data_IF_862289069611
#
_entry.id   IF_862289069611
#
_cell.length_a   1.000
_cell.length_b   1.000
_cell.length_c   1.000
_cell.angle_alpha   90.00
_cell.angle_beta   90.00
_cell.angle_gamma   90.00
#
_symmetry.space_group_name_H-M   'P 1'
#
loop_
_entity.id
_entity.type
_entity.pdbx_description
1 polymer ?
#
# COMPACT_ATOMS: atom_id res chain seq x y z
N UNK A 1 -5.86 -6.74 17.28
CA UNK A 1 -5.94 -7.75 16.03
C UNK A 1 -7.02 -7.64 15.45
N UNK A 2 -6.87 -8.27 13.40
CA UNK A 2 -7.72 -8.63 13.25
C UNK A 2 -7.78 -10.03 12.42
N UNK A 3 -8.85 -10.70 11.97
CA UNK A 3 -9.06 -11.89 11.64
C UNK A 3 -8.79 -11.78 10.22
N UNK A 4 -8.22 -12.83 10.04
CA UNK A 4 -7.76 -12.74 8.10
C UNK A 4 -9.26 -14.14 7.73
N UNK A 5 -10.15 -13.59 7.51
CA UNK A 5 -11.11 -14.24 6.91
C UNK A 5 -11.14 -14.93 5.27
N UNK A 6 -11.62 -16.14 5.08
CA UNK A 6 -10.98 -17.12 3.79
C UNK A 6 -11.54 -16.19 3.05
N UNK A 7 -12.72 -14.76 2.92
CA UNK A 7 -13.03 -13.97 1.90
C UNK A 7 -11.95 -13.09 1.11
N UNK A 8 -11.21 -12.85 2.54
CA UNK A 8 -9.98 -11.90 1.55
C UNK A 8 -9.34 -12.52 0.99
N UNK A 9 -9.44 -13.59 0.46
CA UNK A 9 -8.30 -14.50 -0.66
C UNK A 9 -8.79 -14.48 -2.23
N UNK A 10 -10.15 -15.03 -2.20
CA UNK A 10 -10.93 -15.69 -2.47
C UNK A 10 -10.91 -14.69 -4.08
N UNK A 11 -10.54 -13.42 -4.31
CA UNK A 11 -10.57 -12.98 -5.63
C UNK A 11 -8.93 -12.57 -6.10
N UNK A 12 -8.10 -13.23 -5.35
CA UNK A 12 -6.79 -12.78 -5.28
C UNK A 12 -5.77 -14.29 -6.26
N UNK A 13 -6.78 -15.11 -5.97
CA UNK A 13 -5.99 -16.50 -6.60
C UNK A 13 -5.44 -16.26 -8.34
N UNK A 14 -4.69 -17.07 -8.31
CA UNK A 14 -4.20 -17.37 -9.32
C UNK A 14 -4.03 -15.76 -10.81
N UNK A 15 -4.04 -14.50 -9.61
CA UNK A 15 -3.47 -13.27 -10.01
C UNK A 15 -2.64 -12.76 -10.06
N UNK A 16 -1.65 -13.62 -9.60
CA UNK A 16 -0.29 -13.11 -9.36
C UNK A 16 -0.05 -11.73 -8.59
N UNK A 17 -0.47 -11.39 -7.44
CA UNK A 17 -0.83 -10.24 -6.59
C UNK A 17 0.22 -10.47 -5.72
N UNK A 18 1.13 -9.63 -5.36
CA UNK A 18 1.58 -9.14 -4.05
C UNK A 18 1.16 -9.85 -3.09
N UNK A 19 1.94 -11.10 -2.03
CA UNK A 19 1.61 -11.24 -0.43
C UNK A 19 2.56 -10.70 0.47
N UNK A 20 2.06 -11.08 1.06
CA UNK A 20 3.37 -10.89 2.90
C UNK A 20 2.86 -12.48 3.38
N UNK A 21 2.52 -13.72 2.60
CA UNK A 21 2.12 -15.41 3.33
C UNK A 21 0.90 -15.18 3.99
N UNK A 22 0.27 -14.15 4.28
CA UNK A 22 -0.91 -14.31 5.37
C UNK A 22 -1.82 -15.00 4.83
N UNK A 23 -2.31 -16.18 6.01
CA UNK A 23 -2.80 -17.50 5.83
C UNK A 23 -4.46 -16.66 6.12
N UNK A 24 -5.34 -17.80 5.41
CA UNK A 24 -6.77 -17.56 6.26
C UNK A 24 -7.11 -18.52 7.52
N UNK A 25 -7.43 -17.38 8.10
CA UNK A 25 -7.95 -17.98 9.79
C UNK A 25 -6.38 -17.42 10.74
N UNK A 26 -5.76 -16.48 10.12
CA UNK A 26 -4.45 -15.93 10.72
C UNK A 26 -4.99 -14.62 11.58
N UNK A 27 -4.73 -14.02 12.61
CA UNK A 27 -4.88 -13.45 13.60
C UNK A 27 -3.57 -12.29 13.98
N UNK A 28 -4.24 -11.35 12.73
CA UNK A 28 -2.54 -10.19 12.40
C UNK A 28 -3.07 -9.08 12.97
N UNK A 29 -1.36 -8.08 13.94
CA UNK A 29 -1.77 -6.47 14.61
C UNK A 29 -2.10 -5.92 13.18
N UNK A 30 -3.18 -4.85 13.76
CA UNK A 30 -3.37 -3.85 12.63
C UNK A 30 -1.99 -3.50 12.62
N UNK A 31 -1.38 -2.94 12.89
CA UNK A 31 0.01 -2.70 12.69
C UNK A 31 1.12 -3.41 11.79
N UNK A 32 1.30 -4.80 11.88
CA UNK A 32 1.29 -5.80 10.72
C UNK A 32 0.80 -5.66 9.67
N UNK A 33 -0.72 -5.61 9.48
CA UNK A 33 -1.27 -5.60 8.58
C UNK A 33 -1.19 -4.39 7.47
N UNK A 34 -0.71 -2.80 8.12
CA UNK A 34 -0.43 -1.66 7.68
C UNK A 34 1.26 -2.16 7.01
N UNK A 35 1.69 -2.21 7.60
CA UNK A 35 3.30 -2.62 7.16
C UNK A 35 2.89 -3.50 5.83
N UNK A 36 2.42 -4.87 6.26
CA UNK A 36 2.50 -5.93 4.75
C UNK A 36 1.43 -5.25 3.93
N UNK A 37 0.60 -4.20 3.99
CA UNK A 37 -0.44 -2.90 2.88
C UNK A 37 0.73 -2.42 2.27
N UNK A 38 1.85 -1.31 3.08
CA UNK A 38 2.70 -0.50 2.18
C UNK A 38 3.94 -1.03 2.17
N UNK A 39 4.66 -1.95 2.67
CA UNK A 39 5.88 -2.31 2.73
C UNK A 39 6.02 -3.09 1.41
N UNK A 40 5.26 -4.45 1.18
CA UNK A 40 5.72 -5.17 -0.23
C UNK A 40 4.42 -5.66 -0.82
N UNK A 41 3.60 -4.24 -0.31
CA UNK A 41 2.33 -4.29 -1.16
C UNK A 41 1.19 -5.42 -1.14
N UNK A 42 1.21 -6.14 -0.14
CA UNK A 42 0.13 -7.23 0.23
C UNK A 42 -1.14 -7.25 -0.21
N UNK A 43 -1.53 -7.83 -0.97
CA UNK A 43 -3.24 -7.48 -1.82
C UNK A 43 -3.84 -8.46 -0.50
N UNK A 44 -3.83 -9.25 0.03
CA UNK A 44 -4.49 -10.05 1.03
C UNK A 44 -4.71 -9.00 2.36
N UNK A 45 -3.33 -8.32 2.61
CA UNK A 45 -3.95 -7.53 3.54
C UNK A 45 -4.81 -6.23 3.34
N UNK A 46 -4.55 -5.91 2.42
CA UNK A 46 -5.36 -4.62 1.81
C UNK A 46 -6.87 -5.26 2.20
N UNK A 47 -7.51 -6.31 1.66
CA UNK A 47 -8.45 -6.92 1.83
C UNK A 47 -9.38 -7.42 3.16
N UNK A 48 -7.97 -7.76 3.85
CA UNK A 48 -8.92 -8.29 5.65
C UNK A 48 -8.55 -7.01 6.09
N UNK A 49 -7.64 -5.44 5.54
CA UNK A 49 -8.34 -4.53 6.47
C UNK A 49 -9.83 -3.80 5.83
N UNK A 50 -9.91 -4.01 4.96
CA UNK A 50 -11.19 -3.76 4.17
C UNK A 50 -12.59 -4.42 5.05
N UNK A 51 -12.52 -5.70 4.62
CA UNK A 51 -13.15 -6.61 5.71
C UNK A 51 -13.98 -6.40 7.02
N UNK A 52 -12.36 -6.17 7.57
CA UNK A 52 -12.50 -5.54 9.63
C UNK A 52 -12.94 -4.33 9.97
N UNK A 53 -13.16 -3.23 8.95
CA UNK A 53 -13.38 -2.07 8.92
C UNK A 53 -14.38 -1.44 8.90
N UNK A 54 -14.85 -2.38 7.35
CA UNK A 54 -16.46 -1.98 6.82
C UNK A 54 -17.66 -3.28 6.56
N UNK A 55 -16.93 -4.29 7.00
CA UNK A 55 -17.84 -5.28 6.95
C UNK A 55 -18.17 -6.13 5.32
N UNK A 56 -17.60 -5.41 4.29
CA UNK A 56 -17.43 -6.04 2.74
C UNK A 56 -15.78 -5.22 2.18
N UNK A 57 -15.65 -5.60 1.64
CA UNK A 57 -14.91 -5.11 0.57
C UNK A 57 -15.48 -3.85 -0.76
N UNK A 58 -16.72 -4.06 -0.67
CA UNK A 58 -17.29 -2.93 -1.58
C UNK A 58 -17.62 -1.74 -0.74
N UNK A 59 -18.00 -2.08 0.59
CA UNK A 59 -18.33 -0.83 1.60
C UNK A 59 -17.09 -0.17 1.90
N UNK A 60 -15.77 -0.88 2.19
CA UNK A 60 -14.76 -0.30 1.63
C UNK A 60 -14.14 0.65 0.82
N UNK A 61 -14.33 0.30 -0.43
CA UNK A 61 -13.97 1.11 -1.19
C UNK A 61 -15.07 1.91 -1.41
N UNK A 62 -16.70 2.37 -0.88
CA UNK A 62 -17.20 3.28 -0.76
C UNK A 62 -16.91 4.43 0.15
N UNK A 63 -16.26 3.75 1.32
CA UNK A 63 -15.61 4.50 1.91
C UNK A 63 -13.93 5.16 1.55
N UNK A 64 -13.46 4.59 0.79
CA UNK A 64 -12.75 5.16 -0.18
C UNK A 64 -12.40 6.35 -0.97
N UNK A 65 -13.85 5.76 -1.69
CA UNK A 65 -14.33 6.70 -2.99
C UNK A 65 -14.95 8.40 -2.22
N UNK A 66 -15.64 7.80 -1.09
CA UNK A 66 -16.16 9.29 0.14
C UNK A 66 -14.74 10.45 0.39
N UNK A 67 -13.45 9.12 0.81
CA UNK A 67 -13.18 9.84 0.71
C UNK A 67 -11.81 10.88 -0.13
N UNK A 68 -11.75 10.59 -1.06
CA UNK A 68 -10.95 10.88 -2.17
C UNK A 68 -11.72 12.16 -2.61
N UNK A 69 -13.44 12.41 -2.54
CA UNK A 69 -14.52 13.05 -2.91
C UNK A 69 -14.31 14.15 -1.80
N UNK A 70 -14.11 14.12 -0.29
CA UNK A 70 -13.82 15.24 0.59
C UNK A 70 -12.25 15.74 0.20
N UNK A 71 -11.48 14.96 -0.57
CA UNK A 71 -10.30 15.90 -0.62
C UNK A 71 -9.90 16.58 -1.94
N UNK A 72 -11.14 16.39 -2.44
CA UNK A 72 -10.99 16.75 -3.75
C UNK A 72 -10.26 16.34 -5.40
N UNK A 73 -10.65 15.11 -4.95
CA UNK A 73 -10.00 14.06 -5.62
C UNK A 73 -10.58 13.61 -7.29
N UNK A 74 -10.62 14.66 -7.73
CA UNK A 74 -12.03 14.67 -9.31
C UNK A 74 -11.44 13.94 -10.33
N UNK A 75 -10.85 12.94 -10.32
CA UNK A 75 -10.10 12.46 -11.35
C UNK A 75 -9.86 11.03 -11.09
N UNK A 76 -10.37 10.44 -9.34
CA UNK A 76 -9.86 8.98 -8.49
C UNK A 76 -11.09 8.42 -8.30
N UNK A 77 -10.93 6.77 -8.92
CA UNK A 77 -11.92 6.25 -8.36
C UNK A 77 -11.72 4.76 -8.04
N UNK A 78 -11.69 4.70 -6.96
CA UNK A 78 -11.70 3.07 -6.27
C UNK A 78 -12.54 2.21 -6.64
N UNK A 79 -11.92 0.66 -6.89
CA UNK A 79 -13.25 -0.39 -7.15
C UNK A 79 -12.55 -1.46 -6.30
N UNK A 80 -11.43 -1.41 -5.86
CA UNK A 80 -10.82 -3.01 -5.14
C UNK A 80 -10.16 -1.76 -4.03
N UNK A 81 -9.95 -2.98 -2.66
CA UNK A 81 -8.99 -2.25 -1.84
C UNK A 81 -7.32 -2.24 -1.94
N UNK A 82 -6.85 -3.21 -2.86
CA UNK A 82 -5.55 -3.54 -3.04
C UNK A 82 -4.80 -3.23 -4.36
N UNK A 83 -5.50 -2.34 -5.41
CA UNK A 83 -4.72 -1.76 -6.69
C UNK A 83 -4.52 -2.98 -7.46
N UNK A 84 -4.81 -4.14 -8.06
CA UNK A 84 -4.82 -4.35 -8.90
C UNK A 84 -5.75 -4.33 -10.31
N UNK A 85 -5.80 -4.49 -11.30
CA UNK A 85 -6.58 -3.60 -12.38
C UNK A 85 -7.98 -4.30 -12.16
N UNK A 86 -8.19 -3.24 -12.43
CA UNK A 86 -10.25 -2.74 -12.66
C UNK A 86 -10.53 -1.61 -13.45
N UNK A 87 -11.26 -1.71 -14.50
CA UNK A 87 -11.88 -1.40 -15.61
C UNK A 87 -12.13 0.57 -14.78
N UNK A 88 -12.65 0.22 -13.13
CA UNK A 88 -13.01 1.53 -13.10
C UNK A 88 -12.12 2.25 -11.77
N UNK A 89 -10.94 1.12 -11.99
CA UNK A 89 -9.96 1.65 -10.86
C UNK A 89 -8.83 2.68 -11.49
N UNK A 90 -9.19 4.41 -11.45
CA UNK A 90 -8.17 4.79 -11.85
C UNK A 90 -7.50 6.39 -11.03
N UNK A 91 -6.96 6.60 -11.47
CA UNK A 91 -6.63 8.32 -10.94
C UNK A 91 -5.24 9.07 -11.37
N UNK A 92 -5.11 9.77 -10.96
CA UNK A 92 -3.93 11.07 -12.23
C UNK A 92 -2.69 11.00 -11.19
N UNK A 93 -2.22 11.92 -11.57
CA UNK A 93 -0.93 11.82 -10.22
C UNK A 93 -1.10 13.34 -9.28
N UNK A 94 -1.75 14.53 -9.54
CA UNK A 94 -2.37 15.20 -8.78
C UNK A 94 -2.84 14.65 -7.61
N UNK A 95 -3.63 14.06 -8.06
CA UNK A 95 -4.62 13.85 -7.18
C UNK A 95 -4.36 12.47 -5.89
N UNK A 96 -3.45 11.85 -6.60
CA UNK A 96 -2.26 10.64 -6.16
C UNK A 96 -1.58 11.65 -5.13
N UNK A 97 -1.38 12.74 -5.64
CA UNK A 97 -0.46 13.70 -4.69
C UNK A 97 -0.81 14.69 -3.37
N UNK A 98 -2.53 14.95 -3.79
CA UNK A 98 -3.17 15.29 -2.56
C UNK A 98 -3.33 14.70 -1.34
N UNK A 99 -3.65 12.85 -2.59
CA UNK A 99 -3.64 11.54 -1.06
C UNK A 99 -2.66 11.76 0.03
N UNK A 100 -1.50 11.67 -0.88
CA UNK A 100 -0.02 11.36 -0.47
C UNK A 100 0.35 12.75 0.73
N UNK A 101 0.31 14.09 0.26
CA UNK A 101 0.50 14.91 1.16
C UNK A 101 -0.56 14.88 2.25
N UNK A 102 -1.45 14.50 2.20
CA UNK A 102 -2.61 14.33 3.54
C UNK A 102 -1.96 13.21 4.11
N UNK A 103 -2.30 12.35 3.43
CA UNK A 103 -1.56 11.05 4.00
C UNK A 103 -0.20 11.28 5.59
N UNK A 104 0.79 11.71 4.60
CA UNK A 104 2.23 12.71 5.22
C UNK A 104 1.83 13.16 6.27
N UNK A 105 0.83 14.36 6.04
CA UNK A 105 1.03 15.22 7.20
C UNK A 105 0.39 14.98 8.28
N UNK A 106 -1.09 14.06 8.25
CA UNK A 106 -1.70 13.76 9.33
C UNK A 106 -1.26 12.19 10.16
N UNK A 107 -0.72 11.34 9.18
CA UNK A 107 -0.61 9.73 10.34
C UNK A 107 0.44 9.73 10.60
N UNK A 108 1.09 9.75 12.07
CA UNK A 108 2.63 9.33 12.26
C UNK A 108 2.73 7.91 11.41
N UNK A 109 2.16 7.44 12.06
CA UNK A 109 2.17 5.66 11.77
C UNK A 109 2.26 5.66 10.67
N UNK A 110 1.85 6.47 9.06
CA UNK A 110 1.93 6.16 7.93
C UNK A 110 3.40 6.53 7.47
N UNK A 111 3.67 7.63 7.94
CA UNK A 111 5.30 8.23 7.49
C UNK A 111 6.28 6.95 8.67
N UNK A 112 5.81 6.37 9.48
CA UNK A 112 7.15 5.73 10.32
C UNK A 112 6.70 3.79 9.50
N UNK A 113 6.05 4.12 8.96
CA UNK A 113 5.97 2.62 8.13
C UNK A 113 6.82 2.52 6.49
N UNK A 114 5.90 3.51 5.62
CA UNK A 114 6.37 3.69 4.69
C UNK A 114 7.86 3.87 4.09
N UNK A 115 8.58 4.52 5.41
CA UNK A 115 10.11 4.80 5.21
C UNK A 115 10.94 3.51 5.52
N UNK A 116 10.38 2.00 5.79
CA UNK A 116 11.46 0.92 5.98
C UNK A 116 11.20 0.64 5.23
N UNK A 117 12.83 -0.12 5.14
CA UNK A 117 13.54 -0.73 3.65
C UNK A 117 12.76 -1.72 3.87
N UNK A 118 12.83 -2.57 5.50
CA UNK A 118 12.18 -4.25 5.57
C UNK A 118 11.47 -3.90 7.19
N UNK A 119 10.88 -4.77 7.23
CA UNK A 119 9.98 -4.75 8.72
C UNK A 119 9.58 -6.26 9.16
N UNK A 120 10.08 -6.42 10.32
CA UNK A 120 9.69 -7.74 10.81
C UNK A 120 8.49 -8.06 11.41
N UNK A 121 7.51 -8.39 11.12
CA UNK A 121 6.11 -8.79 11.61
C UNK A 121 6.16 -9.93 12.69
N UNK A 122 4.96 -9.50 13.44
CA UNK A 122 5.44 -10.28 14.63
C UNK A 122 4.89 -12.29 14.10
N UNK A 123 4.96 -12.65 14.98
CA UNK A 123 4.94 -14.34 15.15
C UNK A 123 2.97 -14.75 15.36
N UNK A 124 3.07 -15.45 14.71
CA UNK A 124 1.43 -15.28 14.80
C UNK A 124 1.45 -17.55 14.94
N UNK A 125 0.15 -18.01 14.76
CA UNK A 125 -0.33 -19.39 15.06
C UNK A 125 0.30 -20.08 13.45
N UNK A 126 0.20 -19.76 12.43
CA UNK A 126 1.01 -19.66 11.55
C UNK A 126 2.80 -19.36 11.30
N UNK A 127 2.72 -18.28 11.84
CA UNK A 127 4.05 -17.87 11.39
C UNK A 127 5.12 -18.01 12.84
N UNK A 128 5.30 -19.33 13.56
CA UNK A 128 6.42 -18.95 14.66
C UNK A 128 7.16 -18.36 14.97
N UNK A 129 7.94 -18.00 14.25
CA UNK A 129 9.23 -17.34 13.96
C UNK A 129 9.19 -15.83 13.59
N UNK A 130 7.78 -15.32 12.91
CA UNK A 130 7.24 -14.29 11.99
C UNK A 130 7.44 -14.18 10.88
N UNK A 131 7.40 -13.11 10.27
CA UNK A 131 7.96 -12.91 8.59
C UNK A 131 8.53 -11.77 8.38
N UNK A 132 9.09 -11.67 7.87
CA UNK A 132 10.40 -10.92 6.92
C UNK A 132 10.05 -10.04 5.72
N UNK A 133 9.31 -9.26 5.87
CA UNK A 133 9.07 -8.34 4.37
C UNK A 133 9.87 -6.80 4.33
N UNK A 134 10.34 -7.16 2.78
CA UNK A 134 10.93 -5.84 2.32
C UNK A 134 9.65 -4.96 1.15
N UNK A 135 10.56 -3.34 1.06
CA UNK A 135 10.11 -2.86 0.70
C UNK A 135 10.57 -2.37 -1.23
N UNK A 136 9.08 -2.43 -1.62
CA UNK A 136 9.61 -2.44 -3.46
C UNK A 136 9.90 -1.17 -3.40
N UNK A 137 10.19 0.17 -2.76
CA UNK A 137 10.66 1.28 -3.22
C UNK A 137 12.10 0.86 -2.97
N UNK A 138 12.96 0.88 -3.85
CA UNK A 138 14.38 0.73 -3.52
C UNK A 138 15.26 2.22 -3.31
N UNK A 139 14.72 2.61 -3.77
CA UNK A 139 14.93 4.33 -3.14
C UNK A 139 15.65 4.22 -1.43
N UNK A 140 14.96 3.38 -0.64
CA UNK A 140 14.91 3.25 0.53
C UNK A 140 16.60 2.23 0.84
N UNK A 141 16.56 1.11 0.32
CA UNK A 141 17.28 -0.53 1.16
C UNK A 141 19.01 0.37 0.31
N UNK A 142 19.61 0.99 0.93
CA UNK A 142 21.15 0.95 0.93
C UNK A 142 21.79 -0.02 0.00
N UNK A 143 21.41 -0.91 0.38
CA UNK A 143 22.38 -2.36 -0.45
C UNK A 143 22.15 -2.36 -1.85
N UNK A 144 21.50 -1.04 -2.41
CA UNK A 144 20.73 -1.10 -3.64
C UNK A 144 21.31 0.44 -5.01
N UNK A 145 21.69 0.29 -6.28
CA UNK A 145 22.11 1.35 -6.75
C UNK A 145 21.46 2.40 -6.77
N UNK A 146 19.80 2.06 -6.04
CA UNK A 146 18.59 3.40 -6.31
C UNK A 146 18.70 4.11 -5.25
N UNK A 147 19.30 3.40 -4.31
CA UNK A 147 19.48 3.86 -2.81
C UNK A 147 19.37 5.54 -3.10
N UNK A 148 18.74 6.54 -2.23
CA UNK A 148 18.48 7.46 -2.17
C UNK A 148 18.31 8.20 -0.50
N UNK A 149 19.33 8.83 0.26
CA UNK A 149 19.45 9.16 1.76
C UNK A 149 18.65 9.93 2.17
N UNK A 150 17.71 10.80 1.30
CA UNK A 150 16.88 11.94 1.72
C UNK A 150 15.42 11.35 1.53
N UNK A 151 15.37 9.88 0.32
CA UNK A 151 14.22 9.70 0.49
C UNK A 151 13.30 9.05 1.63
N UNK A 152 11.63 8.87 1.88
CA UNK A 152 11.15 8.81 3.17
C UNK A 152 10.01 7.98 2.45
N UNK A 153 9.95 7.38 1.99
CA UNK A 153 8.58 6.66 1.25
C UNK A 153 8.25 7.06 -0.28
N UNK A 154 7.25 6.72 -0.85
CA UNK A 154 5.88 6.48 0.01
C UNK A 154 5.52 4.49 -0.84
N UNK A 155 5.19 4.68 -1.92
CA UNK A 155 4.87 3.92 -2.80
C UNK A 155 4.77 3.19 -3.86
N UNK A 156 4.85 2.26 -4.43
CA UNK A 156 5.48 1.71 -5.91
C UNK A 156 4.55 1.31 -6.47
N UNK A 157 4.09 0.91 -7.83
CA UNK A 157 3.09 0.04 -8.56
C UNK A 157 3.47 0.10 -9.76
N UNK A 158 2.96 -1.55 -9.92
CA UNK A 158 3.64 -2.19 -11.35
C UNK A 158 2.84 -3.09 -11.70
N UNK A 159 1.41 -2.86 -13.18
CA UNK A 159 0.93 -3.33 -14.04
C UNK A 159 0.90 -3.36 -14.87
N UNK A 160 0.89 -4.15 -15.96
CA UNK A 160 0.93 -4.47 -17.45
C UNK A 160 0.11 -3.05 -17.85
N UNK A 161 -0.93 -3.07 -17.62
CA UNK A 161 -2.33 -2.25 -17.38
C UNK A 161 -1.96 -0.67 -17.54
N UNK A 162 -1.17 -0.43 -16.52
CA UNK A 162 -0.95 0.56 -15.56
C UNK A 162 0.22 0.99 -16.18
N UNK A 163 1.60 0.22 -16.36
CA UNK A 163 3.24 0.04 -16.10
C UNK A 163 3.82 0.78 -15.00
N UNK A 164 4.65 1.71 -15.07
CA UNK A 164 5.36 1.23 -13.64
C UNK A 164 4.80 3.01 -13.12
N UNK A 165 4.64 3.20 -11.76
CA UNK A 165 3.97 4.11 -10.78
C UNK A 165 4.56 4.53 -9.37
N UNK A 166 4.90 5.20 -9.23
CA UNK A 166 5.83 5.44 -7.90
C UNK A 166 5.03 7.19 -7.78
N UNK A 167 4.56 6.79 -6.00
CA UNK A 167 4.39 7.58 -5.09
C UNK A 167 5.89 8.06 -4.48
N UNK A 168 6.70 9.55 -4.16
CA UNK A 168 7.96 9.60 -3.37
C UNK A 168 7.74 10.63 -2.61
N UNK A 169 7.93 10.82 -1.17
CA UNK A 169 8.73 12.21 -0.69
C UNK A 169 10.44 11.96 -0.25
N UNK A 170 10.61 13.09 -0.17
CA UNK A 170 12.01 12.77 0.25
C UNK A 170 11.68 14.48 1.55
N UNK A 171 12.84 14.49 2.17
CA UNK A 171 12.74 15.86 3.16
C UNK A 171 14.68 16.70 3.03
N UNK A 172 14.77 17.78 2.74
CA UNK A 172 16.01 17.84 2.13
C UNK A 172 15.98 19.54 3.25
N UNK A 173 16.85 19.85 3.85
CA UNK A 173 17.23 21.03 4.53
C UNK A 173 15.42 21.82 4.71
N UNK A 174 14.68 21.07 5.62
CA UNK A 174 13.75 21.11 6.16
C UNK A 174 12.68 21.24 5.48
N UNK A 175 12.69 21.05 3.72
CA UNK A 175 11.47 20.82 2.87
C UNK A 175 11.30 19.88 2.70
N UNK A 176 10.07 19.41 2.68
CA UNK A 176 9.68 18.06 1.86
C UNK A 176 8.91 18.15 0.09
N UNK A 177 10.08 17.16 -0.60
CA UNK A 177 9.34 17.16 -1.59
C UNK A 177 8.58 16.15 -2.06
N UNK A 178 7.39 16.05 -2.68
CA UNK A 178 6.66 15.26 -2.87
C UNK A 178 6.23 14.65 -4.92
N UNK A 179 6.99 13.49 -5.11
CA UNK A 179 6.95 13.20 -6.53
C UNK A 179 6.29 12.17 -6.90
N UNK A 180 5.54 12.50 -8.16
CA UNK A 180 4.05 11.60 -8.12
C UNK A 180 4.18 10.99 -9.71
N UNK A 181 4.96 9.64 -10.02
CA UNK A 181 4.75 9.65 -11.66
C UNK A 181 3.71 8.43 -11.74
N UNK A 182 3.26 8.46 -12.90
CA UNK A 182 2.47 7.48 -13.41
C UNK A 182 2.46 6.69 -14.70
N UNK A 183 2.49 5.58 -15.61
CA UNK A 183 2.14 5.28 -16.74
C UNK A 183 3.61 5.22 -17.14
N UNK A 184 5.08 5.00 -16.27
CA UNK A 184 6.24 4.61 -17.10
C UNK A 184 6.27 3.33 -17.49
N UNK A 185 6.94 3.23 -18.88
CA UNK A 185 7.33 2.12 -19.74
C UNK A 185 7.61 0.78 -18.63
N UNK A 186 7.43 -0.06 -18.96
CA UNK A 186 7.83 -1.73 -18.27
C UNK A 186 9.51 -2.06 -18.86
N UNK A 187 9.95 -1.47 -19.74
CA UNK A 187 11.44 -1.63 -20.30
C UNK A 187 12.49 -0.49 -20.13
#
# INVERSE_FOLDING_TARGET
>A
YYSAGSEAFDELYDTGASTADIQPGEEVSCYDLLAALLIPSSCEAANIIALNVSDSITGFTDLMNEKAEKLGMENTHFSNAHGLWAQQNYSSCKDMATLCEYAISKYQVFRDIVCLPSYHMASTSYHSDGTDIYNTNLMLDSMTDYYYSYAKGIKTGTLDSAGRCLASYAEYEGTTYLIVTMGAPMD
#
